data_IF_828885523724
#
_entry.id   IF_828885523724
#
_cell.length_a   1.000
_cell.length_b   1.000
_cell.length_c   1.000
_cell.angle_alpha   90.00
_cell.angle_beta   90.00
_cell.angle_gamma   90.00
#
_symmetry.space_group_name_H-M   'P 1'
#
loop_
_entity.id
_entity.type
_entity.pdbx_description
1 polymer ?
#
# COMPACT_ATOMS: atom_id res chain seq x y z
N UNK A 1 -32.21 -26.72 20.48
CA UNK A 1 -31.59 -26.48 18.91
C UNK A 1 -32.09 -25.19 18.51
N UNK A 2 -31.50 -23.88 18.71
CA UNK A 2 -31.31 -22.59 18.10
C UNK A 2 -31.19 -23.04 16.89
N UNK A 3 -32.16 -22.02 16.05
CA UNK A 3 -32.04 -22.05 14.25
C UNK A 3 -30.90 -21.47 14.25
N UNK A 4 -29.62 -21.93 13.65
CA UNK A 4 -28.14 -21.34 13.01
C UNK A 4 -29.15 -20.19 12.16
N UNK A 5 -29.16 -18.71 12.65
CA UNK A 5 -29.44 -18.03 11.66
C UNK A 5 -28.30 -18.13 10.54
N UNK A 6 -29.03 -18.49 8.99
CA UNK A 6 -28.22 -18.34 7.92
C UNK A 6 -27.98 -16.41 7.45
N UNK A 7 -26.55 -16.10 8.28
CA UNK A 7 -26.15 -14.54 8.09
C UNK A 7 -25.59 -14.71 6.86
N UNK A 8 -26.02 -14.04 5.73
CA UNK A 8 -26.42 -13.40 4.59
C UNK A 8 -25.19 -13.44 4.35
N UNK A 9 -23.98 -14.66 3.88
CA UNK A 9 -22.62 -14.79 3.86
C UNK A 9 -22.22 -14.47 2.63
N UNK A 10 -21.66 -12.94 2.32
CA UNK A 10 -21.46 -12.83 0.92
C UNK A 10 -20.51 -13.59 0.30
N UNK A 11 -20.64 -14.67 -0.83
CA UNK A 11 -19.93 -15.44 -1.37
C UNK A 11 -18.68 -14.80 -2.39
N UNK A 12 -18.39 -13.90 -2.12
CA UNK A 12 -16.72 -12.98 -2.37
C UNK A 12 -16.16 -12.38 -1.23
N UNK A 13 -15.25 -13.34 -1.13
CA UNK A 13 -14.28 -12.42 0.24
C UNK A 13 -13.51 -11.39 -0.42
N UNK A 14 -13.17 -10.00 -0.10
CA UNK A 14 -13.67 -9.47 0.95
C UNK A 14 -14.72 -8.78 1.12
N UNK A 15 -15.52 -9.02 0.27
CA UNK A 15 -17.08 -8.22 0.03
C UNK A 15 -17.25 -7.60 -1.18
N UNK A 16 -18.42 -7.85 -1.38
CA UNK A 16 -19.12 -7.56 -3.00
C UNK A 16 -18.69 -5.80 -3.24
N UNK A 17 -19.31 -5.16 -2.31
CA UNK A 17 -18.86 -3.86 -2.08
C UNK A 17 -17.56 -3.09 -2.68
N UNK A 18 -16.15 -3.85 -1.96
CA UNK A 18 -14.78 -3.73 -2.04
C UNK A 18 -14.60 -4.24 -3.86
N UNK A 19 -15.23 -5.44 -3.87
CA UNK A 19 -14.72 -5.82 -5.18
C UNK A 19 -15.22 -4.57 -6.44
N UNK A 20 -16.31 -4.29 -6.19
CA UNK A 20 -17.05 -3.05 -7.01
C UNK A 20 -16.36 -1.71 -7.11
N UNK A 21 -15.52 -1.21 -6.13
CA UNK A 21 -15.53 -0.21 -5.84
C UNK A 21 -13.63 0.13 -6.08
N UNK A 22 -12.88 -0.95 -5.83
CA UNK A 22 -11.68 -1.37 -5.82
C UNK A 22 -11.27 -1.77 -6.72
N UNK A 23 -12.07 -2.92 -7.49
CA UNK A 23 -11.57 -3.51 -9.31
C UNK A 23 -12.43 -2.62 -10.18
N UNK A 24 -13.59 -2.97 -10.23
CA UNK A 24 -14.56 -2.23 -11.03
C UNK A 24 -14.21 -1.04 -11.21
N UNK A 25 -14.67 -0.06 -10.25
CA UNK A 25 -14.53 1.35 -10.18
C UNK A 25 -13.22 1.97 -10.32
N UNK A 26 -12.24 1.29 -10.09
CA UNK A 26 -11.03 1.84 -10.59
C UNK A 26 -10.54 1.60 -11.52
N UNK A 27 -10.88 0.41 -12.12
CA UNK A 27 -10.65 -0.03 -13.63
C UNK A 27 -10.96 0.66 -14.68
N UNK A 28 -12.67 1.21 -14.09
CA UNK A 28 -13.16 1.95 -14.92
C UNK A 28 -12.88 3.39 -14.86
N UNK A 29 -12.10 4.06 -13.90
CA UNK A 29 -11.33 5.08 -13.94
C UNK A 29 -9.87 5.20 -14.64
N UNK A 30 -8.80 3.86 -14.38
CA UNK A 30 -7.68 4.03 -15.42
C UNK A 30 -8.30 3.66 -16.53
N UNK A 31 -9.25 3.10 -17.45
CA UNK A 31 -9.33 3.18 -18.07
C UNK A 31 -9.92 4.19 -18.96
N UNK A 32 -10.41 5.01 -18.55
CA UNK A 32 -11.22 6.14 -18.73
C UNK A 32 -9.99 6.99 -18.87
N UNK A 33 -8.95 7.37 -17.86
CA UNK A 33 -7.88 8.10 -18.13
C UNK A 33 -7.16 8.13 -19.08
N UNK A 34 -6.65 6.54 -19.55
CA UNK A 34 -6.01 5.83 -20.05
C UNK A 34 -6.82 6.08 -21.47
N UNK A 35 -7.39 6.23 -22.22
CA UNK A 35 -8.45 6.39 -23.07
C UNK A 35 -8.42 7.84 -23.57
N UNK A 36 -8.43 8.99 -22.43
CA UNK A 36 -8.51 10.26 -22.49
C UNK A 36 -7.08 10.99 -22.11
N UNK A 37 -5.88 10.06 -22.46
CA UNK A 37 -4.99 10.71 -22.48
C UNK A 37 -3.78 9.59 -23.49
N UNK A 38 -2.68 10.55 -23.89
CA UNK A 38 -1.57 9.89 -24.58
C UNK A 38 -1.11 8.88 -24.28
N UNK A 39 -1.33 8.34 -22.45
CA UNK A 39 -0.73 7.40 -22.09
C UNK A 39 -1.32 6.02 -22.38
N UNK A 40 -0.27 5.12 -22.71
CA UNK A 40 -0.44 4.17 -22.79
C UNK A 40 0.07 2.81 -21.82
N UNK A 41 -0.45 1.58 -21.86
CA UNK A 41 -0.23 0.44 -21.08
C UNK A 41 0.16 -0.70 -21.83
N UNK A 42 1.01 -1.60 -21.53
CA UNK A 42 1.43 -2.39 -22.21
C UNK A 42 0.86 -3.53 -21.62
N UNK A 43 0.07 -4.18 -22.67
CA UNK A 43 -0.97 -5.68 -22.21
C UNK A 43 -0.47 -6.74 -21.50
N UNK A 44 0.96 -6.79 -22.03
CA UNK A 44 1.82 -7.66 -20.66
C UNK A 44 2.09 -7.48 -19.62
N UNK A 45 1.91 -6.09 -18.90
CA UNK A 45 1.78 -5.87 -17.65
C UNK A 45 0.62 -5.77 -17.02
N UNK A 46 -0.45 -6.56 -17.86
CA UNK A 46 -1.94 -6.90 -17.52
C UNK A 46 -1.86 -8.06 -17.26
N UNK A 47 -0.84 -9.33 -17.96
CA UNK A 47 -1.44 -10.56 -18.15
C UNK A 47 -1.29 -11.80 -16.83
N UNK A 48 0.16 -11.04 -16.18
CA UNK A 48 0.40 -11.73 -14.67
C UNK A 48 -0.85 -11.70 -13.58
N UNK A 49 -0.62 -10.38 -13.56
CA UNK A 49 -1.75 -10.40 -12.15
C UNK A 49 -3.06 -10.21 -12.56
N UNK A 50 -3.75 -10.65 -13.69
CA UNK A 50 -5.01 -10.97 -14.22
C UNK A 50 -5.21 -12.75 -14.33
N UNK A 51 -4.33 -13.17 -14.96
CA UNK A 51 -4.09 -14.85 -14.59
C UNK A 51 -4.56 -15.32 -13.00
N UNK A 52 -2.90 -14.84 -12.54
CA UNK A 52 -3.42 -15.38 -10.80
C UNK A 52 -4.60 -15.23 -10.19
N UNK A 53 -4.94 -13.51 -10.83
CA UNK A 53 -6.90 -12.98 -9.92
C UNK A 53 -7.40 -14.36 -10.44
N UNK A 54 -7.87 -14.67 -11.69
CA UNK A 54 -8.48 -15.60 -12.15
C UNK A 54 -8.12 -17.01 -11.36
N UNK A 55 -7.49 -17.34 -11.72
CA UNK A 55 -6.88 -18.64 -11.08
C UNK A 55 -7.66 -18.24 -9.60
N UNK A 56 -7.13 -17.87 -8.62
CA UNK A 56 -7.93 -17.25 -7.30
C UNK A 56 -9.00 -17.42 -7.51
N UNK A 57 -9.57 -16.58 -7.85
CA UNK A 57 -11.28 -16.62 -8.23
C UNK A 57 -11.98 -18.48 -8.72
N UNK A 58 -10.92 -18.72 -9.87
CA UNK A 58 -11.59 -20.19 -9.93
C UNK A 58 -11.62 -21.32 -8.77
N UNK A 59 -10.43 -21.01 -8.09
CA UNK A 59 -10.26 -21.72 -7.01
C UNK A 59 -10.77 -21.85 -5.63
N UNK A 60 -11.49 -20.45 -5.48
CA UNK A 60 -12.66 -20.41 -4.53
C UNK A 60 -13.52 -20.31 -5.10
N UNK A 61 -14.22 -21.04 -6.38
CA UNK A 61 -15.46 -21.06 -7.13
C UNK A 61 -15.79 -22.52 -6.90
N UNK A 62 -14.50 -23.08 -6.75
CA UNK A 62 -14.67 -25.11 -6.90
C UNK A 62 -14.57 -24.97 -5.48
N UNK A 63 -13.80 -24.20 -4.66
CA UNK A 63 -13.67 -24.64 -3.26
C UNK A 63 -15.62 -24.08 -2.39
N UNK A 64 -16.03 -23.27 -2.62
CA UNK A 64 -17.55 -23.07 -2.32
C UNK A 64 -18.72 -24.32 -3.20
N UNK A 65 -18.53 -24.60 -4.37
CA UNK A 65 -19.10 -25.81 -4.84
C UNK A 65 -18.85 -26.94 -4.33
N UNK A 66 -17.93 -27.62 -4.03
CA UNK A 66 -17.62 -28.65 -3.16
C UNK A 66 -17.66 -28.56 -1.39
N UNK A 67 -18.63 -27.11 -1.03
CA UNK A 67 -18.69 -26.80 0.16
C UNK A 67 -17.30 -27.26 0.89
N UNK A 68 -16.61 -26.92 0.78
CA UNK A 68 -15.35 -26.80 1.53
C UNK A 68 -15.15 -26.04 2.56
N UNK A 69 -14.70 -26.06 3.55
CA UNK A 69 -14.12 -25.25 4.39
C UNK A 69 -14.32 -23.64 4.26
N UNK A 70 -14.54 -22.56 4.70
CA UNK A 70 -14.74 -21.15 4.84
C UNK A 70 -13.56 -20.77 4.21
N UNK A 71 -12.49 -21.29 4.97
CA UNK A 71 -10.75 -20.52 4.54
C UNK A 71 -10.34 -20.70 3.30
N UNK A 72 -10.63 -22.15 2.56
CA UNK A 72 -10.29 -22.42 1.14
C UNK A 72 -11.17 -21.94 0.19
N UNK A 73 -12.39 -21.20 0.70
CA UNK A 73 -12.81 -20.13 0.02
C UNK A 73 -12.28 -18.44 -0.38
N UNK A 74 -12.09 -18.21 1.50
CA UNK A 74 -11.69 -16.80 1.38
C UNK A 74 -10.60 -16.43 1.10
N UNK A 75 -9.49 -17.24 1.61
CA UNK A 75 -8.12 -17.24 1.09
C UNK A 75 -7.49 -16.75 -0.68
N UNK A 76 -8.21 -18.09 -1.42
CA UNK A 76 -8.01 -17.47 -3.11
C UNK A 76 -8.48 -16.42 -3.24
N UNK A 77 -9.87 -16.03 -3.00
CA UNK A 77 -10.64 -14.88 -3.18
C UNK A 77 -9.52 -13.65 -2.39
N UNK A 78 -9.15 -13.55 -1.64
CA UNK A 78 -8.50 -12.52 -1.11
C UNK A 78 -6.84 -12.37 -1.41
N UNK A 79 -6.14 -13.33 -1.94
CA UNK A 79 -4.99 -12.94 -2.84
C UNK A 79 -5.49 -12.35 -4.17
N UNK A 80 -6.65 -13.46 -4.90
CA UNK A 80 -6.90 -12.72 -5.92
C UNK A 80 -7.16 -11.11 -6.36
N UNK A 81 -8.11 -10.59 -5.18
CA UNK A 81 -8.59 -8.97 -4.65
C UNK A 81 -7.05 -8.58 -4.24
N UNK A 82 -6.28 -8.65 -3.48
CA UNK A 82 -5.13 -8.15 -3.33
C UNK A 82 -4.20 -7.54 -4.97
N UNK A 83 -4.11 -8.89 -5.26
CA UNK A 83 -3.53 -8.56 -6.64
C UNK A 83 -4.00 -7.51 -7.81
N UNK A 84 -5.37 -7.93 -7.78
CA UNK A 84 -5.91 -6.55 -8.63
C UNK A 84 -5.82 -5.36 -8.18
N UNK A 85 -6.48 -5.21 -6.70
CA UNK A 85 -6.34 -4.34 -6.40
C UNK A 85 -4.81 -3.10 -6.16
N UNK A 86 -3.79 -3.94 -6.28
CA UNK A 86 -2.22 -3.73 -6.26
C UNK A 86 -2.04 -3.23 -7.66
N UNK A 87 -2.16 -4.06 -9.07
CA UNK A 87 -2.13 -3.62 -10.08
C UNK A 87 -3.05 -2.11 -10.32
N UNK A 88 -4.56 -2.21 -9.95
CA UNK A 88 -5.14 -0.98 -10.21
C UNK A 88 -4.69 0.61 -9.60
N UNK A 89 -4.05 0.32 -8.73
CA UNK A 89 -3.65 1.15 -7.55
C UNK A 89 -2.31 1.29 -8.20
N UNK A 90 -1.72 0.81 -8.76
CA UNK A 90 -0.35 1.26 -9.07
C UNK A 90 -0.13 2.29 -10.84
N UNK A 91 -1.38 1.38 -11.18
CA UNK A 91 -1.72 2.42 -12.76
C UNK A 91 -2.23 3.49 -12.52
N UNK A 92 -3.05 3.89 -11.16
CA UNK A 92 -3.85 5.27 -10.92
C UNK A 92 -2.69 5.80 -10.03
N UNK A 93 -1.56 5.33 -9.26
CA UNK A 93 -0.88 6.06 -9.17
C UNK A 93 0.03 6.88 -10.31
N UNK A 94 0.47 5.79 -11.39
CA UNK A 94 1.19 6.29 -12.48
C UNK A 94 0.60 7.43 -13.35
N UNK A 95 -0.76 7.26 -13.09
CA UNK A 95 -1.89 8.06 -13.98
C UNK A 95 -1.56 9.62 -13.67
N UNK A 96 -2.13 9.71 -11.68
CA UNK A 96 -2.04 10.66 -11.24
C UNK A 96 -1.18 11.16 -11.33
N UNK A 97 0.68 11.08 -11.65
CA UNK A 97 1.60 11.77 -11.31
C UNK A 97 1.69 12.06 -12.42
N UNK A 98 0.89 11.64 -13.84
CA UNK A 98 1.04 12.66 -15.04
C UNK A 98 0.54 13.80 -14.74
N UNK A 99 -0.38 13.88 -13.65
CA UNK A 99 -0.64 15.19 -13.82
C UNK A 99 0.27 16.67 -13.43
N UNK A 100 0.21 17.83 -14.15
CA UNK A 100 1.02 19.16 -14.67
C UNK A 100 1.18 19.63 -13.13
N UNK A 101 0.81 19.23 -11.80
CA UNK A 101 0.98 20.06 -10.91
C UNK A 101 2.37 20.01 -10.44
N UNK A 102 2.79 21.12 -9.95
CA UNK A 102 4.45 21.34 -9.61
C UNK A 102 4.70 20.98 -8.34
N UNK A 103 6.17 19.91 -8.76
CA UNK A 103 6.66 19.37 -7.87
C UNK A 103 6.96 19.96 -6.14
N UNK A 104 6.46 19.76 -5.49
CA UNK A 104 6.65 20.76 -4.47
C UNK A 104 8.13 20.37 -3.05
N UNK A 105 8.88 19.20 -4.11
CA UNK A 105 10.54 19.03 -3.24
C UNK A 105 11.01 20.14 -2.19
N UNK A 106 10.80 21.51 -2.75
CA UNK A 106 11.21 22.56 -1.47
C UNK A 106 10.78 22.45 -0.81
N UNK A 107 9.13 22.03 -0.69
CA UNK A 107 8.01 22.37 0.39
C UNK A 107 8.43 20.95 1.49
N UNK A 108 8.40 20.09 0.92
CA UNK A 108 8.81 19.14 1.59
C UNK A 108 10.18 19.27 2.36
N UNK A 109 10.88 19.65 1.87
CA UNK A 109 12.09 19.41 2.20
C UNK A 109 12.33 21.03 3.37
N UNK A 110 11.89 22.05 3.24
CA UNK A 110 11.68 23.40 4.23
C UNK A 110 11.26 22.53 5.92
N UNK A 111 9.92 21.57 5.53
CA UNK A 111 8.94 21.75 6.51
C UNK A 111 10.09 20.22 7.26
N UNK A 112 11.29 19.29 6.70
CA UNK A 112 11.52 18.80 7.05
C UNK A 112 12.87 19.26 7.89
N UNK A 113 13.43 21.12 7.49
CA UNK A 113 14.41 21.99 8.07
C UNK A 113 13.54 22.05 9.21
N UNK A 114 11.93 22.86 9.40
CA UNK A 114 11.07 23.40 10.46
C UNK A 114 11.27 22.26 11.82
N UNK A 115 11.17 20.82 11.48
CA UNK A 115 11.10 19.73 12.13
C UNK A 115 12.67 19.31 12.73
N UNK A 116 13.42 19.93 12.34
CA UNK A 116 15.15 19.81 12.49
C UNK A 116 15.66 18.62 12.19
N UNK A 117 14.74 18.11 11.25
CA UNK A 117 15.03 17.00 10.75
C UNK A 117 16.49 17.34 9.78
N UNK A 118 17.87 16.61 9.84
CA UNK A 118 18.87 16.78 8.79
C UNK A 118 19.17 15.71 8.05
N UNK A 119 18.14 15.49 6.48
CA UNK A 119 18.44 14.36 5.51
C UNK A 119 19.34 13.81 5.31
N UNK A 120 20.83 14.68 5.18
CA UNK A 120 21.85 14.38 4.29
C UNK A 120 22.39 13.90 6.05
N UNK A 121 22.46 14.38 7.12
CA UNK A 121 23.25 13.88 8.09
C UNK A 121 22.67 12.55 8.78
N UNK A 122 21.54 12.05 8.12
CA UNK A 122 20.92 10.71 8.52
C UNK A 122 21.61 9.86 7.53
N UNK A 123 21.63 10.13 6.67
CA UNK A 123 22.22 9.16 5.43
C UNK A 123 23.80 9.19 5.70
N UNK A 124 24.75 10.41 6.34
CA UNK A 124 25.96 10.31 6.29
C UNK A 124 25.92 9.15 7.84
N UNK A 125 25.41 8.72 9.03
CA UNK A 125 25.09 8.53 10.19
C UNK A 125 24.49 6.89 9.71
N UNK A 126 23.60 6.92 9.00
CA UNK A 126 23.55 5.30 8.19
C UNK A 126 24.87 4.96 7.41
N UNK A 127 25.31 5.34 6.61
CA UNK A 127 26.51 4.88 5.53
C UNK A 127 27.38 4.57 6.67
N UNK A 128 27.75 5.19 7.58
CA UNK A 128 28.93 4.74 8.35
C UNK A 128 28.68 3.40 9.66
N UNK A 129 26.88 3.11 8.61
CA UNK A 129 26.77 0.98 9.22
C UNK A 129 26.16 0.47 8.63
N UNK A 130 26.87 -0.28 7.75
CA UNK A 130 26.69 -1.04 6.99
C UNK A 130 25.39 -2.38 7.35
N UNK A 131 25.99 -3.11 8.50
CA UNK A 131 24.67 -3.72 8.89
C UNK A 131 23.19 -3.17 8.99
N UNK A 132 23.57 -2.09 9.66
CA UNK A 132 21.97 -1.15 9.47
C UNK A 132 21.72 -0.85 8.27
N UNK A 133 22.13 -0.40 7.48
CA UNK A 133 21.26 -0.36 6.29
C UNK A 133 21.31 -1.98 5.39
N UNK A 134 21.73 -2.52 5.74
CA UNK A 134 21.36 -4.37 5.80
C UNK A 134 20.42 -4.45 5.78
N UNK A 135 20.15 -4.48 6.92
CA UNK A 135 18.75 -4.57 8.06
C UNK A 135 17.41 -3.72 7.31
N UNK A 136 17.66 -2.43 7.12
CA UNK A 136 16.72 -1.69 6.58
C UNK A 136 16.66 -1.99 5.10
N UNK A 137 17.71 -2.22 4.46
CA UNK A 137 17.18 -2.94 3.10
C UNK A 137 16.52 -4.30 3.03
N UNK A 138 16.40 -5.10 3.53
CA UNK A 138 15.45 -6.44 3.77
C UNK A 138 14.60 -5.87 4.03
N UNK A 139 14.27 -5.09 5.11
CA UNK A 139 12.82 -4.20 5.30
C UNK A 139 11.91 -3.70 4.66
N UNK A 140 12.64 -3.13 3.52
CA UNK A 140 11.86 -2.37 2.54
C UNK A 140 11.97 -2.92 1.57
N UNK A 141 12.42 -3.87 1.23
CA UNK A 141 11.87 -4.73 -0.01
C UNK A 141 11.08 -6.25 0.22
N UNK A 142 10.69 -5.80 1.55
CA UNK A 142 10.17 -7.21 1.64
C UNK A 142 8.69 -6.85 2.30
N UNK A 143 8.16 -5.83 2.33
CA UNK A 143 6.71 -4.86 2.62
C UNK A 143 5.91 -5.97 1.83
N UNK A 144 5.92 -6.05 0.54
CA UNK A 144 4.66 -6.65 -0.22
C UNK A 144 4.42 -8.14 0.36
N UNK A 145 6.00 -9.12 0.26
CA UNK A 145 5.89 -10.59 0.63
C UNK A 145 5.27 -10.74 2.21
N UNK A 146 5.51 -9.52 3.30
CA UNK A 146 5.25 -9.51 4.54
C UNK A 146 3.62 -8.95 4.86
N UNK A 147 3.05 -8.44 3.57
CA UNK A 147 1.79 -7.93 3.59
C UNK A 147 0.83 -9.07 3.29
N UNK A 148 1.64 -10.13 2.81
CA UNK A 148 1.02 -11.67 2.15
C UNK A 148 0.83 -12.51 3.16
N UNK A 149 2.16 -12.12 4.13
CA UNK A 149 2.31 -12.91 5.34
C UNK A 149 1.14 -12.91 6.60
N UNK A 150 0.96 -11.79 6.77
CA UNK A 150 0.34 -11.46 7.59
C UNK A 150 -0.92 -11.48 7.38
N UNK A 151 -1.85 -11.42 5.64
CA UNK A 151 -2.59 -11.43 5.66
C UNK A 151 -2.90 -13.14 5.75
N UNK A 152 -2.41 -14.23 5.59
CA UNK A 152 -2.09 -15.52 5.24
C UNK A 152 -2.39 -15.70 7.09
N UNK A 153 -1.09 -15.01 8.03
CA UNK A 153 -1.38 -15.48 9.36
C UNK A 153 -2.56 -14.93 10.01
N UNK A 154 -2.98 -14.21 9.72
CA UNK A 154 -4.40 -14.00 10.06
C UNK A 154 -5.97 -15.08 9.90
N UNK A 155 -5.27 -15.82 8.81
CA UNK A 155 -6.65 -16.39 8.22
C UNK A 155 -5.74 -18.07 8.94
N UNK A 156 -4.63 -18.10 9.23
CA UNK A 156 -4.33 -19.68 10.04
C UNK A 156 -4.34 -19.46 11.43
N UNK A 157 -4.45 -18.37 12.07
CA UNK A 157 -4.99 -17.62 13.47
C UNK A 157 -6.32 -17.90 13.25
N UNK A 158 -7.23 -17.94 12.98
CA UNK A 158 -8.59 -17.80 12.94
C UNK A 158 -8.81 -16.84 12.42
N UNK A 159 -8.73 -15.52 12.63
CA UNK A 159 -9.25 -14.29 12.68
C UNK A 159 -9.37 -13.72 11.24
N UNK A 160 -10.26 -14.75 10.30
CA UNK A 160 -10.68 -13.93 9.11
C UNK A 160 -11.46 -12.69 8.95
N UNK A 161 -12.26 -12.38 9.83
CA UNK A 161 -12.65 -10.82 10.17
C UNK A 161 -11.51 -9.66 10.16
N UNK A 162 -10.11 -10.08 11.01
CA UNK A 162 -9.23 -9.54 10.79
C UNK A 162 -8.48 -9.37 9.71
N UNK A 163 -8.29 -10.22 9.37
CA UNK A 163 -8.15 -10.58 7.55
C UNK A 163 -8.69 -9.29 6.42
N UNK A 164 -9.94 -9.23 6.39
CA UNK A 164 -11.02 -8.68 5.81
C UNK A 164 -10.51 -7.28 6.12
N UNK A 165 -10.70 -6.48 7.51
CA UNK A 165 -10.54 -5.24 8.21
C UNK A 165 -8.88 -5.28 7.58
N UNK A 166 -7.73 -5.99 7.51
CA UNK A 166 -6.67 -5.68 6.34
C UNK A 166 -6.37 -4.89 5.67
N UNK A 167 -7.46 -5.59 4.70
CA UNK A 167 -7.83 -5.11 3.23
C UNK A 167 -8.02 -4.44 3.27
N UNK A 168 -9.46 -3.84 3.90
CA UNK A 168 -10.55 -2.72 3.60
C UNK A 168 -9.07 -1.55 3.89
N UNK A 169 -8.37 -1.61 5.00
CA UNK A 169 -7.76 0.06 5.60
C UNK A 169 -6.42 -0.34 4.58
N UNK A 170 -5.66 -1.21 4.35
CA UNK A 170 -4.65 -1.25 3.59
C UNK A 170 -5.16 -0.62 2.30
N UNK A 171 -6.27 -1.01 1.19
CA UNK A 171 -6.87 -0.42 0.48
C UNK A 171 -6.63 0.84 0.04
N UNK A 172 -7.79 0.98 1.23
CA UNK A 172 -7.89 2.72 1.90
C UNK A 172 -7.26 3.96 2.07
N UNK A 173 -6.02 3.27 2.93
CA UNK A 173 -4.58 3.89 3.10
C UNK A 173 -4.15 4.12 1.76
N UNK A 174 -4.08 3.10 0.74
CA UNK A 174 -3.07 3.13 -0.04
C UNK A 174 -3.82 4.15 -1.39
N UNK A 175 -5.40 4.36 -1.45
CA UNK A 175 -6.19 4.77 -2.46
C UNK A 175 -6.33 6.91 -1.80
N UNK A 176 -6.01 6.77 -0.27
CA UNK A 176 -6.16 7.90 0.13
C UNK A 176 -4.48 8.73 -0.22
N UNK A 177 -3.65 7.78 0.00
CA UNK A 177 -2.37 7.80 -0.27
C UNK A 177 -1.75 8.51 -1.49
N UNK A 178 -2.68 7.90 -2.63
CA UNK A 178 -2.81 8.21 -3.97
C UNK A 178 -2.97 9.89 -4.62
N UNK A 179 -4.23 9.47 -4.33
CA UNK A 179 -4.97 10.95 -4.22
C UNK A 179 -4.38 11.75 -3.66
N UNK A 180 -4.19 11.98 -2.17
CA UNK A 180 -3.45 12.58 -1.76
C UNK A 180 -1.94 13.31 -2.05
N UNK A 181 -1.39 12.49 -2.46
CA UNK A 181 0.15 12.57 -3.64
C UNK A 181 -0.20 12.90 -4.86
N UNK A 182 -1.30 12.75 -5.32
CA UNK A 182 -1.52 13.49 -6.95
C UNK A 182 -1.43 15.09 -6.54
N UNK A 183 -1.69 15.50 -5.60
CA UNK A 183 -1.45 17.17 -5.28
C UNK A 183 -0.30 17.54 -4.52
N UNK A 184 0.18 16.60 -4.39
CA UNK A 184 1.56 16.88 -3.53
C UNK A 184 2.48 15.98 -4.29
N UNK A 185 3.18 16.01 -5.71
CA UNK A 185 3.92 15.33 -6.24
C UNK A 185 5.40 16.00 -5.95
N UNK A 186 6.54 15.05 -5.22
CA UNK A 186 7.66 15.05 -5.37
C UNK A 186 8.31 13.73 -6.12
N UNK A 187 10.17 14.88 -6.00
CA UNK A 187 10.99 13.11 -6.25
C UNK A 187 11.60 12.43 -5.85
N UNK A 188 12.42 12.83 -4.79
CA UNK A 188 12.32 12.31 -3.88
C UNK A 188 13.27 12.93 -2.91
N UNK A 189 13.81 13.14 -1.51
CA UNK A 189 14.89 13.76 -0.39
C UNK A 189 16.20 13.76 -1.18
N UNK A 190 16.41 11.97 -1.64
CA UNK A 190 17.67 11.96 -2.19
C UNK A 190 17.99 12.86 -3.69
N UNK A 191 16.91 12.84 -4.71
CA UNK A 191 17.53 13.77 -5.66
C UNK A 191 17.47 15.16 -5.07
N UNK A 192 16.89 15.51 -4.19
CA UNK A 192 16.85 17.14 -4.30
C UNK A 192 17.44 17.71 -3.45
N UNK A 193 18.14 16.47 -2.04
CA UNK A 193 19.59 16.93 -1.67
C UNK A 193 21.05 16.77 -2.24
N UNK A 194 20.94 16.23 -3.83
CA UNK A 194 22.10 15.53 -4.09
C UNK A 194 23.13 15.42 -3.94
N UNK A 195 23.34 14.34 -2.66
CA UNK A 195 24.48 13.92 -1.89
C UNK A 195 25.51 13.64 -2.89
N UNK A 196 26.60 13.14 -1.96
CA UNK A 196 27.86 13.07 -3.16
C UNK A 196 27.72 11.41 -3.17
N UNK A 197 28.83 11.18 -4.36
CA UNK A 197 28.87 9.84 -5.28
C UNK A 197 29.55 8.71 -4.19
N UNK A 198 30.33 8.74 -3.33
CA UNK A 198 30.67 8.31 -1.73
C UNK A 198 29.99 7.60 -1.23
N UNK A 199 29.12 8.72 -0.57
CA UNK A 199 27.96 8.51 0.35
C UNK A 199 26.75 7.85 0.09
N UNK A 200 26.31 7.90 -1.61
CA UNK A 200 25.44 7.11 -2.34
C UNK A 200 25.99 5.60 -2.57
N UNK A 201 27.62 5.46 -2.22
CA UNK A 201 28.20 4.27 -2.38
C UNK A 201 27.77 2.83 -1.28
N UNK A 202 27.50 3.84 -0.18
CA UNK A 202 26.64 2.78 1.23
C UNK A 202 25.90 2.32 1.16
N UNK A 203 24.69 2.96 -0.12
CA UNK A 203 23.28 2.34 0.25
C UNK A 203 23.14 1.47 -1.18
N UNK A 204 22.53 0.47 -1.32
CA UNK A 204 21.99 -0.54 -2.51
C UNK A 204 21.33 0.38 -3.81
N UNK A 205 22.07 -0.11 -4.85
CA UNK A 205 22.21 0.75 -5.96
C UNK A 205 20.27 0.50 -5.99
N UNK A 206 20.30 2.02 -6.62
CA UNK A 206 18.15 2.33 -7.25
C UNK A 206 18.22 2.93 -5.82
N UNK A 207 18.26 3.04 -4.69
CA UNK A 207 18.12 3.13 -3.10
C UNK A 207 17.21 4.81 -3.42
N UNK A 208 16.12 5.16 -2.97
CA UNK A 208 15.86 6.47 -2.80
C UNK A 208 15.44 6.74 -4.46
N UNK A 209 15.83 6.28 -6.02
CA UNK A 209 15.91 7.01 -7.47
C UNK A 209 15.23 6.00 -7.91
N UNK A 210 14.72 4.74 -7.45
CA UNK A 210 14.43 3.07 -8.82
C UNK A 210 12.80 3.80 -9.13
N UNK A 211 12.07 4.66 -8.80
CA UNK A 211 10.78 5.30 -9.13
C UNK A 211 11.31 6.72 -10.22
N UNK A 212 12.10 7.32 -10.05
CA UNK A 212 12.18 8.51 -10.68
C UNK A 212 12.45 8.18 -12.37
N UNK A 213 12.94 7.21 -13.30
CA UNK A 213 13.00 7.29 -14.49
C UNK A 213 11.28 7.23 -14.80
N UNK A 214 10.57 6.60 -13.79
CA UNK A 214 8.84 6.63 -14.25
C UNK A 214 8.09 7.84 -14.16
N UNK A 215 8.45 8.50 -13.14
CA UNK A 215 7.95 9.75 -12.85
C UNK A 215 8.45 10.59 -14.03
N UNK A 216 9.66 10.91 -14.58
CA UNK A 216 10.41 11.87 -15.42
C UNK A 216 9.73 11.21 -17.00
N UNK A 217 9.44 9.79 -17.48
CA UNK A 217 8.87 9.52 -18.13
C UNK A 217 7.58 10.05 -18.63
N UNK A 218 6.60 9.45 -17.17
CA UNK A 218 5.44 10.42 -17.38
C UNK A 218 5.18 11.73 -17.72
N UNK A 219 6.47 12.60 -17.01
CA UNK A 219 6.26 14.13 -17.15
C UNK A 219 6.61 15.15 -18.64
N UNK A 220 7.63 13.70 -19.22
CA UNK A 220 8.62 14.46 -20.17
C UNK A 220 8.39 13.84 -21.83
N UNK A 221 7.43 12.42 -21.49
CA UNK A 221 7.46 11.79 -22.58
C UNK A 221 5.83 12.01 -22.85
N UNK A 222 5.65 12.46 -24.53
CA UNK A 222 4.30 12.21 -24.94
C UNK A 222 4.15 11.27 -25.61
N UNK A 223 3.14 10.24 -24.84
CA UNK A 223 2.91 8.63 -25.36
C UNK A 223 3.00 7.86 -24.53
N UNK A 224 3.80 7.92 -23.41
CA UNK A 224 4.43 7.57 -22.66
C UNK A 224 4.15 6.04 -21.87
N UNK A 225 4.65 4.91 -22.19
CA UNK A 225 3.79 3.47 -21.75
C UNK A 225 4.23 3.15 -20.97
N UNK A 226 3.16 2.97 -19.91
CA UNK A 226 3.33 2.22 -18.88
C UNK A 226 3.72 0.73 -18.46
N UNK A 227 4.80 0.41 -18.73
CA UNK A 227 5.39 -0.71 -18.13
C UNK A 227 5.76 -1.44 -17.14
N UNK A 228 5.43 -2.59 -16.86
CA UNK A 228 5.46 -3.37 -15.44
C UNK A 228 7.21 -3.58 -15.02
N UNK A 229 7.85 -2.88 -13.80
CA UNK A 229 6.65 -3.34 -12.62
C UNK A 229 5.94 -2.47 -11.91
N UNK A 230 6.01 -1.63 -12.41
CA UNK A 230 5.05 0.04 -11.74
C UNK A 230 5.44 0.21 -10.22
N UNK A 231 6.52 0.85 -10.15
CA UNK A 231 6.89 0.82 -8.68
C UNK A 231 6.06 2.22 -7.88
N UNK A 232 6.03 2.47 -7.06
CA UNK A 232 5.38 3.19 -6.38
C UNK A 232 5.56 4.69 -6.41
N UNK A 233 5.12 5.47 -7.03
CA UNK A 233 5.46 6.88 -7.46
C UNK A 233 5.44 7.99 -6.65
N UNK A 234 4.34 7.65 -5.78
CA UNK A 234 3.97 8.73 -4.34
C UNK A 234 5.04 9.18 -3.49
N UNK A 235 5.56 9.97 -3.16
CA UNK A 235 6.44 9.90 -2.15
C UNK A 235 5.48 10.65 -0.57
N UNK A 236 4.68 12.19 -0.60
CA UNK A 236 4.14 12.51 0.22
C UNK A 236 2.48 11.97 -0.09
N UNK A 237 1.98 11.41 0.84
CA UNK A 237 2.70 10.87 2.12
C UNK A 237 3.13 9.85 2.10
N UNK A 238 3.77 8.75 3.08
CA UNK A 238 4.64 7.66 2.61
C UNK A 238 3.40 6.43 3.05
N UNK A 239 3.24 5.88 1.74
CA UNK A 239 2.66 4.50 1.94
C UNK A 239 3.36 3.07 2.44
N UNK A 240 4.70 3.52 2.28
CA UNK A 240 5.62 2.11 3.22
C UNK A 240 5.56 2.56 4.90
N UNK A 241 5.52 3.34 4.97
CA UNK A 241 5.00 3.73 6.81
C UNK A 241 4.03 3.68 7.27
N UNK A 242 2.65 3.82 6.60
CA UNK A 242 0.95 3.61 6.70
C UNK A 242 0.84 2.22 6.33
N UNK A 243 1.55 1.30 5.59
CA UNK A 243 1.19 0.11 5.13
C UNK A 243 1.82 -0.85 6.48
N UNK A 244 3.12 -0.50 7.12
CA UNK A 244 3.84 -1.36 7.98
C UNK A 244 3.18 -0.90 8.94
N UNK A 245 2.38 0.45 9.76
CA UNK A 245 1.34 0.61 10.40
C UNK A 245 0.15 -0.53 10.71
N UNK A 246 -0.50 -0.33 9.03
CA UNK A 246 -1.84 -1.12 9.23
C UNK A 246 -1.45 -2.87 9.16
N UNK A 247 -0.18 -2.98 8.98
CA UNK A 247 0.00 -4.93 9.52
C UNK A 247 0.68 -4.60 10.84
N UNK A 248 1.09 -3.70 11.65
CA UNK A 248 0.92 -3.76 13.13
C UNK A 248 -0.35 -3.86 13.86
N UNK A 249 -1.36 -2.90 13.34
CA UNK A 249 -2.90 -2.88 13.84
C UNK A 249 -3.37 -3.64 13.28
N UNK A 250 -3.14 -5.05 12.09
CA UNK A 250 -4.04 -6.32 11.81
C UNK A 250 -3.44 -7.12 12.66
N UNK A 251 -2.05 -6.89 13.18
CA UNK A 251 -1.90 -8.19 13.89
C UNK A 251 -2.06 -7.95 15.46
N UNK A 252 -2.82 -6.85 16.13
CA UNK A 252 -3.07 -6.61 17.33
C UNK A 252 -4.09 -7.52 17.94
N UNK A 253 -3.79 -7.92 19.64
CA UNK A 253 -4.41 -9.01 20.19
C UNK A 253 -3.85 -10.59 19.88
N UNK A 254 -2.32 -10.68 18.85
CA UNK A 254 -1.63 -11.60 18.54
C UNK A 254 -0.51 -11.07 19.21
N UNK A 255 0.10 -11.68 20.89
CA UNK A 255 0.76 -11.52 21.39
C UNK A 255 2.22 -12.19 20.91
N UNK A 256 2.88 -12.96 20.26
CA UNK A 256 3.83 -12.63 19.49
C UNK A 256 4.25 -11.72 17.60
N UNK A 257 3.04 -11.78 17.10
CA UNK A 257 3.22 -11.35 15.73
C UNK A 257 2.68 -9.72 15.67
N UNK A 258 1.96 -9.07 17.08
CA UNK A 258 1.81 -7.70 17.56
C UNK A 258 3.33 -7.27 17.18
N UNK A 259 4.21 -7.31 18.23
CA UNK A 259 5.26 -7.01 18.73
C UNK A 259 6.54 -6.88 17.51
N UNK A 260 6.47 -8.09 16.62
CA UNK A 260 6.99 -8.20 15.92
C UNK A 260 6.69 -7.43 14.17
N UNK A 261 5.50 -6.95 14.42
CA UNK A 261 4.89 -6.23 13.17
C UNK A 261 5.34 -5.02 13.81
N UNK A 262 5.37 -4.30 14.72
CA UNK A 262 5.56 -3.33 15.02
C UNK A 262 6.83 -2.62 15.42
N UNK A 263 7.70 -3.71 15.51
CA UNK A 263 9.17 -3.88 15.33
C UNK A 263 9.34 -3.39 13.63
N UNK A 264 8.58 -4.34 12.93
CA UNK A 264 8.73 -4.19 11.24
C UNK A 264 8.39 -2.58 10.56
N UNK A 265 7.54 -1.99 11.53
CA UNK A 265 7.01 -0.61 11.08
C UNK A 265 8.22 0.51 11.42
N UNK A 266 8.38 -0.20 13.67
CA UNK A 266 10.00 0.97 13.15
C UNK A 266 10.92 0.87 12.69
N UNK A 267 11.01 -0.32 11.61
CA UNK A 267 12.16 -0.08 10.74
C UNK A 267 11.95 -0.08 9.59
N UNK A 268 10.92 -0.35 9.22
CA UNK A 268 10.46 0.67 7.94
C UNK A 268 10.17 1.77 8.05
N UNK A 269 9.92 2.69 9.14
CA UNK A 269 9.77 4.14 9.60
C UNK A 269 11.34 4.50 9.17
N UNK A 270 12.44 4.31 9.77
CA UNK A 270 14.03 4.05 9.35
C UNK A 270 14.57 3.55 8.14
N UNK A 271 13.84 2.74 7.69
CA UNK A 271 14.42 2.38 5.92
C UNK A 271 13.68 3.39 5.19
N UNK A 272 12.70 4.19 5.15
CA UNK A 272 12.08 4.89 4.33
C UNK A 272 13.02 5.91 3.82
N UNK A 273 13.33 7.12 4.36
CA UNK A 273 14.18 8.08 4.14
C UNK A 273 14.84 8.24 3.33
N UNK A 274 15.80 6.97 3.71
CA UNK A 274 17.10 6.46 2.49
C UNK A 274 16.75 5.74 1.43
N UNK A 275 16.17 4.36 1.72
CA UNK A 275 15.64 3.44 0.47
C UNK A 275 14.43 3.84 -0.67
N UNK A 276 13.46 4.49 0.15
CA UNK A 276 12.50 5.22 -0.61
C UNK A 276 12.91 6.56 -0.94
N UNK A 277 13.59 7.52 -0.31
CA UNK A 277 14.15 8.46 -1.21
C UNK A 277 13.03 9.91 -0.11
N UNK A 278 12.32 9.16 0.92
CA UNK A 278 11.35 10.05 1.61
C UNK A 278 11.80 11.22 2.50
N UNK A 279 11.20 12.12 2.19
CA UNK A 279 11.13 13.41 3.51
C UNK A 279 10.92 12.80 4.41
N UNK A 280 11.10 13.51 6.03
CA UNK A 280 10.81 12.45 7.13
C UNK A 280 9.01 13.20 7.13
N UNK A 281 9.22 14.16 7.09
CA UNK A 281 7.79 14.54 6.90
C UNK A 281 6.85 13.83 6.05
N UNK A 282 7.11 13.23 4.88
CA UNK A 282 6.30 11.91 4.59
C UNK A 282 5.65 11.15 5.46
N UNK A 283 7.01 10.10 6.30
CA UNK A 283 6.39 9.42 7.58
C UNK A 283 5.27 9.94 8.78
N UNK A 284 5.42 11.57 8.45
CA UNK A 284 4.50 11.85 9.91
C UNK A 284 3.02 11.89 8.88
N UNK A 285 2.94 12.03 7.81
CA UNK A 285 2.17 12.11 6.82
C UNK A 285 1.27 10.45 6.67
N UNK A 286 1.97 9.63 6.19
CA UNK A 286 1.56 8.21 5.95
C UNK A 286 1.30 7.97 7.90
N UNK A 287 1.61 8.39 8.89
CA UNK A 287 1.29 8.03 10.27
C UNK A 287 -0.11 8.59 10.66
N UNK A 288 -0.07 10.00 10.65
CA UNK A 288 -1.41 10.04 10.46
C UNK A 288 -2.46 10.24 9.68
N UNK A 289 -2.49 9.29 8.64
CA UNK A 289 -2.96 9.43 7.30
C UNK A 289 -3.60 7.67 7.45
N UNK A 290 -2.88 6.92 8.22
CA UNK A 290 -3.42 5.43 8.52
C UNK A 290 -4.27 5.87 9.87
N UNK A 291 -3.63 6.54 11.36
CA UNK A 291 -4.42 7.13 12.04
C UNK A 291 -6.08 7.21 12.07
N UNK A 292 -6.16 8.69 10.72
CA UNK A 292 -7.33 9.16 10.18
C UNK A 292 -7.90 7.69 10.09
N UNK A 293 -7.46 6.99 8.79
CA UNK A 293 -8.14 5.59 8.04
C UNK A 293 -8.77 5.05 9.30
N UNK A 294 -8.21 4.53 10.44
CA UNK A 294 -8.32 3.54 11.68
C UNK A 294 -9.19 4.04 11.94
N UNK A 295 -8.88 5.05 12.41
CA UNK A 295 -10.08 6.00 12.97
C UNK A 295 -11.56 5.85 12.74
N UNK A 296 -11.59 6.55 11.53
CA UNK A 296 -13.32 6.51 10.59
C UNK A 296 -13.66 5.31 10.64
N UNK A 297 -12.85 4.08 10.38
CA UNK A 297 -13.19 2.79 10.29
C UNK A 297 -13.69 2.54 11.37
N UNK A 298 -13.05 2.46 12.65
CA UNK A 298 -13.73 2.27 14.37
C UNK A 298 -15.06 2.78 14.46
N UNK A 299 -15.05 4.22 13.87
CA UNK A 299 -16.43 4.74 14.42
C UNK A 299 -17.72 4.25 13.33
N UNK A 300 -17.52 4.07 11.92
CA UNK A 300 -17.96 3.22 11.39
C UNK A 300 -18.55 2.52 11.68
N UNK A 301 -17.61 1.17 12.26
CA UNK A 301 -18.34 -0.19 12.86
C UNK A 301 -19.13 0.31 14.01
N UNK A 302 -19.01 1.04 14.98
CA UNK A 302 -19.61 1.54 16.26
C UNK A 302 -20.90 1.99 15.45
N UNK A 303 -21.14 2.71 14.52
CA UNK A 303 -22.20 3.13 14.06
C UNK A 303 -22.99 2.05 13.57
N UNK A 304 -22.50 1.12 13.15
CA UNK A 304 -23.43 0.01 12.64
C UNK A 304 -23.97 -1.25 13.47
N UNK A 305 -22.91 -0.94 14.65
CA UNK A 305 -22.84 -2.28 15.92
C UNK A 305 -24.31 -1.62 16.42
N UNK A 306 -24.52 -0.31 16.89
CA UNK A 306 -25.44 0.27 18.01
C UNK A 306 -27.18 0.20 17.27
N UNK A 307 -27.36 0.23 15.79
CA UNK A 307 -28.82 0.09 15.20
C UNK A 307 -29.40 -1.04 16.10
N UNK A 308 -29.10 -2.32 15.61
CA UNK A 308 -29.66 -3.81 16.28
C UNK A 308 -29.83 -3.60 17.62
N UNK A 309 -29.03 -2.87 18.70
CA UNK A 309 -29.54 -2.83 20.41
C UNK A 309 -30.93 -1.23 20.33
N UNK A 310 -31.42 -0.83 19.63
CA UNK A 310 -32.34 0.23 19.79
C UNK A 310 -33.49 -0.14 18.70
N UNK A 311 -33.44 -1.79 18.03
CA UNK A 311 -34.90 -2.08 17.95
C UNK A 311 -35.47 -3.44 19.11
N UNK A 312 -34.82 -3.64 20.02
CA UNK A 312 -35.89 -4.24 21.37
C UNK A 312 -35.67 -3.44 22.43
N UNK A 313 -36.26 -2.47 22.63
CA UNK A 313 -36.54 -1.34 23.60
C UNK A 313 -38.00 -1.18 23.66
#
# INVERSE_FOLDING_TARGET
MEPRAASSEDPIFPGRALWLVAIFGLAAINATWLILSPISIDPQTLVQPLVFGYVGLLLSYIAWRLKLPRALLEVPSGLAFILLAWLNLRVLNHLTMSLSFPLVDEVLASWDEALGFRWLGYLEWAAARPSFIKVLSMVYVSLTSLSVLVFLGLYAAGRGNRAQEFILIFFATALATIIIGAGFPAKAAISFHSPQQELLSALPTGSGVYHLVYLEGLRNDTGHVLTGPLPGLVTFPSLHTAAALVMAYACRGMIIAFPLAALYALLMFAATPLLGGHYFVDLIGGTVLVAVVVATHCIWRSKIAHPVLAVRA
#
